data_IF_990278319871
#
_entry.id   IF_990278319871
#
_cell.length_a   1.000
_cell.length_b   1.000
_cell.length_c   1.000
_cell.angle_alpha   90.00
_cell.angle_beta   90.00
_cell.angle_gamma   90.00
#
_symmetry.space_group_name_H-M   'P 1'
#
loop_
_entity.id
_entity.type
_entity.pdbx_description
1 polymer ?
#
# COMPACT_ATOMS: atom_id res chain seq x y z
N UNK A 1 -41.57 63.72 36.49
CA UNK A 1 -41.82 62.25 36.72
C UNK A 1 -40.35 62.05 35.77
N UNK A 2 -39.00 60.94 35.94
CA UNK A 2 -38.00 60.88 35.09
C UNK A 2 -37.79 60.19 34.48
N UNK A 3 -36.87 61.09 32.76
CA UNK A 3 -36.72 60.53 32.02
C UNK A 3 -35.43 59.95 31.97
N UNK A 4 -34.88 58.23 31.81
CA UNK A 4 -33.46 58.16 32.40
C UNK A 4 -33.43 57.96 30.42
N UNK A 5 -32.41 59.02 30.35
CA UNK A 5 -31.67 58.98 28.94
C UNK A 5 -30.31 58.56 28.94
N UNK A 6 -30.14 56.58 28.49
CA UNK A 6 -28.83 56.34 28.73
C UNK A 6 -27.99 56.20 27.40
N UNK A 7 -27.49 56.89 26.91
CA UNK A 7 -26.23 56.89 26.15
C UNK A 7 -25.55 55.78 26.27
N UNK A 8 -25.41 55.06 25.12
CA UNK A 8 -24.04 53.77 24.95
C UNK A 8 -23.50 54.40 24.48
N UNK A 9 -22.18 54.43 24.73
CA UNK A 9 -20.84 54.42 24.38
C UNK A 9 -20.13 53.45 22.91
N UNK A 10 -19.76 53.32 21.73
CA UNK A 10 -19.06 52.01 21.37
C UNK A 10 -18.18 52.06 22.18
N UNK A 11 -17.88 50.39 22.66
CA UNK A 11 -17.06 49.42 22.73
C UNK A 11 -16.22 48.88 21.95
N UNK A 12 -15.19 49.31 21.80
CA UNK A 12 -14.44 49.01 20.42
C UNK A 12 -14.31 47.53 20.55
N UNK A 13 -14.95 46.59 19.63
CA UNK A 13 -14.51 45.51 19.06
C UNK A 13 -13.36 44.89 19.42
N UNK A 14 -12.15 45.09 19.67
CA UNK A 14 -11.16 44.17 20.02
C UNK A 14 -11.34 44.03 21.08
N UNK A 15 -11.75 44.24 22.11
CA UNK A 15 -11.44 43.14 23.80
C UNK A 15 -12.58 41.98 23.88
N UNK A 16 -13.13 41.72 22.81
CA UNK A 16 -14.41 40.56 23.14
C UNK A 16 -13.70 39.80 22.38
N UNK A 17 -12.11 39.27 21.56
CA UNK A 17 -11.58 38.57 20.99
C UNK A 17 -10.37 37.87 22.33
N UNK A 18 -9.89 38.87 22.80
CA UNK A 18 -9.19 38.99 23.66
C UNK A 18 -10.01 38.21 24.89
N UNK A 19 -10.92 37.82 25.25
CA UNK A 19 -11.73 37.51 26.42
C UNK A 19 -11.70 35.53 26.05
N UNK A 20 -12.26 35.22 24.73
CA UNK A 20 -12.29 33.97 24.71
C UNK A 20 -10.89 33.07 24.62
N UNK A 21 -9.62 33.74 24.61
CA UNK A 21 -8.83 33.09 24.32
C UNK A 21 -8.47 32.82 26.29
N UNK A 22 -8.54 33.60 26.93
CA UNK A 22 -8.08 33.48 28.60
C UNK A 22 -9.40 32.93 29.23
N UNK A 23 -11.08 32.10 28.73
CA UNK A 23 -11.71 31.37 29.12
C UNK A 23 -10.69 30.18 28.82
N UNK A 24 -10.07 29.07 29.24
CA UNK A 24 -9.57 27.71 29.11
C UNK A 24 -10.70 26.87 28.46
N UNK A 25 -11.26 26.55 27.59
CA UNK A 25 -12.08 25.95 26.32
C UNK A 25 -10.95 25.30 25.62
N UNK A 26 -9.89 24.76 26.18
CA UNK A 26 -9.44 23.68 25.56
C UNK A 26 -10.34 22.78 25.28
N UNK A 27 -11.11 22.61 23.98
CA UNK A 27 -11.90 22.01 23.46
C UNK A 27 -11.55 20.73 23.85
N UNK A 28 -11.64 19.31 24.44
CA UNK A 28 -11.06 18.32 23.69
C UNK A 28 -11.38 17.83 22.32
N UNK A 29 -10.89 18.28 21.77
CA UNK A 29 -10.46 17.91 20.31
C UNK A 29 -10.06 16.40 20.64
N UNK A 30 -10.78 15.43 21.49
CA UNK A 30 -10.68 13.87 21.09
C UNK A 30 -10.96 14.21 19.67
N UNK A 31 -10.57 14.61 18.72
CA UNK A 31 -11.14 14.50 17.24
C UNK A 31 -10.91 13.08 17.36
N UNK A 32 -11.61 12.40 16.83
CA UNK A 32 -11.89 11.15 16.35
C UNK A 32 -11.04 10.96 15.16
N UNK A 33 -9.84 9.99 15.30
CA UNK A 33 -8.46 10.64 14.56
C UNK A 33 -8.82 9.56 13.32
N UNK A 34 -9.58 8.46 12.80
CA UNK A 34 -9.94 7.48 12.18
C UNK A 34 -11.11 7.31 11.56
N UNK A 35 -11.27 7.29 10.31
CA UNK A 35 -12.34 6.98 9.27
C UNK A 35 -12.66 6.13 8.68
N UNK A 36 -13.27 5.37 7.61
CA UNK A 36 -12.78 4.14 6.61
C UNK A 36 -12.98 5.08 5.60
N UNK A 37 -11.89 4.92 4.58
CA UNK A 37 -11.36 5.24 3.09
C UNK A 37 -12.52 4.33 2.23
N UNK A 38 -13.57 4.55 1.88
CA UNK A 38 -14.29 3.91 0.49
C UNK A 38 -13.75 4.54 -0.39
N UNK A 39 -13.18 5.51 -0.90
CA UNK A 39 -12.80 4.75 -2.25
C UNK A 39 -11.65 6.52 -2.79
N UNK A 40 -11.26 6.83 -3.48
CA UNK A 40 -9.83 8.10 -3.50
C UNK A 40 -10.35 8.52 -5.11
N UNK A 41 -10.54 9.37 -5.70
CA UNK A 41 -11.20 9.82 -6.82
C UNK A 41 -9.66 11.19 -7.69
N UNK A 42 -9.43 10.88 -8.77
CA UNK A 42 -8.27 11.56 -9.06
C UNK A 42 -8.78 12.40 -10.25
N UNK A 43 -7.90 13.70 -10.86
CA UNK A 43 -8.31 14.25 -11.75
C UNK A 43 -9.57 15.59 -11.75
N UNK A 44 -9.59 16.25 -12.94
CA UNK A 44 -10.22 16.91 -12.54
C UNK A 44 -12.08 17.00 -11.84
N UNK A 45 -12.29 15.63 -12.24
CA UNK A 45 -14.14 15.31 -12.28
C UNK A 45 -13.61 14.34 -10.63
N UNK A 46 -12.38 14.59 -10.09
CA UNK A 46 -12.73 14.18 -8.42
C UNK A 46 -13.56 14.07 -7.59
N UNK A 47 -13.43 15.48 -7.44
CA UNK A 47 -14.86 16.51 -6.61
C UNK A 47 -16.10 15.56 -6.82
N UNK A 48 -16.80 16.06 -8.20
CA UNK A 48 -18.32 15.97 -8.76
C UNK A 48 -18.13 14.19 -8.77
N UNK A 49 -17.58 13.20 -8.88
CA UNK A 49 -17.74 11.61 -9.04
C UNK A 49 -17.78 11.80 -7.22
N UNK A 50 -17.10 11.85 -6.54
CA UNK A 50 -16.83 11.35 -5.01
C UNK A 50 -18.57 12.46 -4.14
N UNK A 51 -18.93 13.44 -4.80
CA UNK A 51 -20.66 13.90 -3.80
C UNK A 51 -21.28 13.29 -4.59
N UNK A 52 -21.00 13.06 -6.32
CA UNK A 52 -22.31 11.69 -6.46
C UNK A 52 -22.33 10.87 -5.78
N UNK A 53 -21.02 10.20 -5.91
CA UNK A 53 -21.22 8.67 -5.00
C UNK A 53 -22.00 9.03 -3.48
N UNK A 54 -21.05 10.11 -2.77
CA UNK A 54 -21.60 10.20 -1.33
C UNK A 54 -23.20 10.74 -1.17
N UNK A 55 -23.74 10.99 -2.56
CA UNK A 55 -25.13 10.92 -2.46
C UNK A 55 -25.84 9.97 -2.48
N UNK A 56 -25.68 8.95 -3.21
CA UNK A 56 -26.21 7.93 -3.60
C UNK A 56 -26.01 6.69 -2.61
N UNK A 57 -25.08 6.72 -1.85
CA UNK A 57 -24.88 6.32 -0.45
C UNK A 57 -25.17 6.55 0.69
N UNK A 58 -26.08 8.05 0.82
CA UNK A 58 -26.80 8.69 1.86
C UNK A 58 -27.77 8.14 1.77
N UNK A 59 -28.81 8.35 0.32
CA UNK A 59 -29.83 7.52 -0.22
C UNK A 59 -30.03 5.84 0.12
N UNK A 60 -29.00 5.10 0.10
CA UNK A 60 -28.55 3.96 0.82
C UNK A 60 -28.73 3.65 2.04
N UNK A 61 -28.72 4.83 3.05
CA UNK A 61 -28.61 4.62 4.89
C UNK A 61 -27.41 4.77 5.45
N UNK A 62 -26.46 4.97 4.76
CA UNK A 62 -25.13 6.05 5.24
C UNK A 62 -25.05 7.11 5.23
N UNK A 63 -25.23 7.94 6.24
CA UNK A 63 -25.53 9.23 6.37
C UNK A 63 -24.11 9.99 7.07
N UNK A 64 -23.21 8.98 7.72
CA UNK A 64 -22.06 9.03 7.87
C UNK A 64 -21.02 9.44 6.97
N UNK A 65 -21.38 9.54 5.68
CA UNK A 65 -20.56 9.85 4.86
C UNK A 65 -19.88 11.49 4.53
N UNK A 66 -18.34 11.43 4.69
CA UNK A 66 -18.16 12.83 4.15
C UNK A 66 -16.99 12.55 3.20
N UNK A 67 -16.74 13.78 2.60
CA UNK A 67 -15.52 13.83 1.47
C UNK A 67 -14.59 14.92 2.13
N UNK A 68 -13.35 14.36 1.79
CA UNK A 68 -12.24 14.85 2.14
C UNK A 68 -11.72 15.96 0.88
N UNK A 69 -11.30 16.97 0.28
CA UNK A 69 -10.99 17.98 -0.57
C UNK A 69 -8.94 17.59 -0.24
N UNK A 70 -8.74 17.22 -1.51
CA UNK A 70 -7.23 17.80 -1.94
C UNK A 70 -6.95 17.88 -3.26
N UNK A 71 -5.52 19.08 -3.27
CA UNK A 71 -5.32 19.41 -5.02
C UNK A 71 -5.09 17.99 -5.71
N UNK A 72 -6.21 17.99 -6.60
CA UNK A 72 -6.46 17.14 -7.70
C UNK A 72 -7.06 16.49 -7.38
N UNK A 73 -7.65 15.44 -6.07
CA UNK A 73 -7.99 14.72 -4.94
C UNK A 73 -9.37 14.51 -4.50
N UNK A 74 -9.91 13.77 -4.35
CA UNK A 74 -11.38 13.69 -3.43
C UNK A 74 -11.15 12.17 -2.83
N UNK A 75 -11.15 12.36 -1.27
CA UNK A 75 -11.43 10.79 -0.89
C UNK A 75 -12.92 10.96 -0.06
N UNK A 76 -13.54 9.89 -0.55
CA UNK A 76 -14.47 9.35 0.58
C UNK A 76 -14.83 8.81 1.53
N UNK A 77 -14.80 9.59 2.38
CA UNK A 77 -15.20 8.78 3.82
C UNK A 77 -16.16 8.21 4.44
N UNK A 78 -16.42 7.27 5.50
CA UNK A 78 -17.44 7.34 6.30
C UNK A 78 -17.05 7.07 7.79
N UNK A 79 -17.95 7.50 8.45
CA UNK A 79 -17.61 7.57 9.94
C UNK A 79 -16.34 8.38 10.99
N UNK A 80 -16.33 8.38 11.59
CA UNK A 80 -15.08 8.99 12.50
C UNK A 80 -14.96 7.93 14.27
N UNK A 81 -13.80 7.66 14.16
CA UNK A 81 -13.44 6.92 15.49
C UNK A 81 -12.82 7.36 16.20
N UNK A 82 -12.04 6.91 17.57
CA UNK A 82 -11.65 7.17 18.35
C UNK A 82 -9.92 6.32 17.93
N UNK A 83 -9.89 4.60 18.04
CA UNK A 83 -9.82 4.06 17.97
C UNK A 83 -9.78 2.74 16.97
N UNK A 84 -8.43 2.15 16.57
CA UNK A 84 -8.39 0.78 15.57
C UNK A 84 -9.34 -0.46 16.27
N UNK A 85 -9.66 -0.12 17.59
CA UNK A 85 -10.38 -1.35 18.45
C UNK A 85 -11.65 -0.63 18.73
N UNK A 86 -12.16 -0.02 17.87
CA UNK A 86 -13.79 0.91 17.98
C UNK A 86 -14.50 -0.08 17.18
N UNK A 87 -15.48 -0.73 18.22
CA UNK A 87 -16.69 -1.22 17.77
C UNK A 87 -17.34 -0.68 16.46
N UNK A 88 -17.76 0.57 16.71
CA UNK A 88 -18.73 0.90 15.74
C UNK A 88 -17.74 1.50 14.44
N UNK A 89 -16.18 1.19 14.45
CA UNK A 89 -15.43 0.98 13.31
C UNK A 89 -15.47 -0.29 12.25
N UNK A 90 -15.33 -1.18 13.78
CA UNK A 90 -15.58 -3.03 12.69
C UNK A 90 -17.03 -2.85 11.89
N UNK A 91 -17.78 -2.32 12.39
CA UNK A 91 -19.31 -2.73 12.45
C UNK A 91 -19.58 -1.90 10.68
N UNK A 92 -19.03 -0.36 10.78
CA UNK A 92 -18.97 0.36 9.50
C UNK A 92 -18.14 -0.46 8.76
N UNK A 93 -16.56 -0.69 8.57
CA UNK A 93 -16.48 -1.46 7.67
C UNK A 93 -16.96 -2.92 6.81
N UNK A 94 -17.40 -3.28 8.25
CA UNK A 94 -18.81 -4.95 7.51
C UNK A 94 -19.84 -4.03 6.86
N UNK A 95 -20.45 -3.27 7.10
CA UNK A 95 -21.25 -2.62 6.44
C UNK A 95 -21.37 -2.13 4.72
N UNK A 96 -19.88 -1.44 4.90
CA UNK A 96 -19.56 -1.00 3.65
C UNK A 96 -19.09 -1.71 2.72
N UNK A 97 -18.37 -2.95 3.66
CA UNK A 97 -17.95 -4.00 2.29
C UNK A 97 -19.30 -5.00 2.03
N UNK A 98 -20.22 -4.73 2.13
CA UNK A 98 -21.56 -5.53 1.94
C UNK A 98 -22.20 -4.43 0.89
N UNK A 99 -21.76 -3.43 0.63
CA UNK A 99 -22.79 -2.22 -0.60
C UNK A 99 -22.49 -2.72 -1.56
N UNK A 100 -23.59 -2.99 -2.56
CA UNK A 100 -23.31 -3.55 -3.81
C UNK A 100 -23.47 -1.83 -5.13
N UNK A 101 -23.10 -2.49 -5.99
CA UNK A 101 -23.57 -0.83 -7.35
C UNK A 101 -25.14 -1.94 -8.09
N UNK A 102 -25.41 -1.19 -8.81
CA UNK A 102 -26.11 -1.71 -9.66
C UNK A 102 -25.94 -2.87 -10.30
N UNK A 103 -24.77 -3.00 -10.40
CA UNK A 103 -24.19 -3.86 -11.45
C UNK A 103 -24.02 -5.34 -10.88
N UNK A 104 -24.42 -5.03 -9.22
CA UNK A 104 -24.20 -6.35 -8.05
C UNK A 104 -22.62 -6.29 -7.46
N UNK A 105 -21.51 -5.47 -7.96
CA UNK A 105 -20.01 -5.88 -7.86
C UNK A 105 -20.20 -5.01 -6.37
N UNK A 106 -19.13 -5.38 -5.65
CA UNK A 106 -18.56 -4.54 -4.26
C UNK A 106 -17.48 -3.66 -4.50
N UNK A 107 -18.06 -2.53 -4.88
CA UNK A 107 -17.21 -1.51 -5.25
C UNK A 107 -16.21 -0.97 -3.89
N UNK A 108 -16.59 -1.31 -2.81
CA UNK A 108 -16.39 -1.32 -1.30
C UNK A 108 -15.72 -2.57 -0.67
N UNK A 109 -14.76 -3.09 -1.44
CA UNK A 109 -14.54 -4.95 -0.85
C UNK A 109 -13.14 -4.74 -0.20
N UNK A 110 -12.56 -3.37 -0.79
CA UNK A 110 -10.93 -3.14 0.12
C UNK A 110 -10.73 -1.88 0.81
N UNK A 111 -11.85 -1.51 1.60
CA UNK A 111 -12.18 -0.42 2.62
C UNK A 111 -11.20 -0.84 3.85
N UNK A 112 -10.57 0.25 4.09
CA UNK A 112 -10.03 0.21 5.45
C UNK A 112 -10.17 1.51 6.35
N UNK A 113 -9.83 1.41 7.92
CA UNK A 113 -9.61 2.20 8.79
C UNK A 113 -8.54 3.00 8.33
N UNK A 114 -8.34 4.39 8.24
CA UNK A 114 -7.19 4.74 8.52
C UNK A 114 -7.18 6.49 8.91
N UNK A 115 -6.07 7.17 9.49
CA UNK A 115 -5.92 8.53 9.91
C UNK A 115 -7.67 9.16 8.75
N UNK A 116 -8.27 10.26 9.25
CA UNK A 116 -8.89 11.56 8.92
C UNK A 116 -8.12 11.63 7.48
N UNK A 117 -8.24 12.06 6.53
CA UNK A 117 -7.05 12.64 5.13
C UNK A 117 -7.49 14.49 5.92
N UNK A 118 -6.00 15.18 5.66
CA UNK A 118 -6.28 16.08 6.57
C UNK A 118 -5.96 17.00 5.00
N UNK A 119 -6.61 18.23 4.61
CA UNK A 119 -5.98 19.14 3.96
C UNK A 119 -4.61 19.27 3.98
N UNK A 120 -3.83 19.02 3.05
CA UNK A 120 -2.90 19.32 2.94
C UNK A 120 -1.96 20.59 2.86
N UNK A 121 -1.83 21.69 4.19
CA UNK A 121 -0.73 22.95 4.27
C UNK A 121 -0.15 23.11 3.05
N UNK A 122 0.06 24.12 2.76
CA UNK A 122 0.72 24.39 1.86
C UNK A 122 2.82 24.63 2.27
N UNK A 123 3.40 23.32 1.67
CA UNK A 123 4.30 22.86 1.74
C UNK A 123 5.13 23.81 1.17
N UNK A 124 5.76 24.83 1.04
CA UNK A 124 7.35 25.55 0.57
C UNK A 124 8.16 24.90 -0.41
N UNK A 125 8.25 23.88 0.73
CA UNK A 125 9.34 22.43 0.71
C UNK A 125 8.94 21.06 0.78
N UNK A 126 8.31 21.00 -0.78
CA UNK A 126 7.81 19.02 -0.76
C UNK A 126 9.25 18.69 -1.10
N UNK A 127 9.34 17.79 -0.37
CA UNK A 127 10.21 16.37 -0.92
C UNK A 127 10.66 16.11 -2.49
N UNK A 128 9.98 16.16 -3.45
CA UNK A 128 10.30 16.71 -4.66
C UNK A 128 10.60 17.12 -5.29
N UNK A 129 11.20 18.49 -4.49
CA UNK A 129 11.58 19.44 -4.79
C UNK A 129 13.65 19.43 -4.56
N UNK A 130 13.88 18.64 -3.80
CA UNK A 130 15.32 18.26 -3.14
C UNK A 130 16.32 17.58 -4.42
N UNK A 131 17.29 18.20 -4.28
CA UNK A 131 18.01 18.27 -5.65
C UNK A 131 18.67 16.76 -5.15
N UNK A 132 18.59 15.71 -5.74
CA UNK A 132 19.08 14.89 -5.88
C UNK A 132 18.23 13.41 -5.88
N UNK A 133 19.11 12.15 -5.51
CA UNK A 133 18.20 11.14 -6.07
C UNK A 133 17.84 10.21 -4.46
N UNK A 134 18.75 10.92 -3.48
CA UNK A 134 18.65 10.27 -2.19
C UNK A 134 18.03 11.56 -1.24
N UNK A 135 17.69 11.36 0.02
CA UNK A 135 17.66 12.29 1.04
C UNK A 135 17.58 11.30 2.34
N UNK A 136 17.96 11.79 3.46
CA UNK A 136 17.76 11.27 4.79
C UNK A 136 16.81 11.83 5.52
N UNK A 137 16.21 10.75 5.59
CA UNK A 137 14.51 10.10 6.63
C UNK A 137 14.75 10.35 8.01
N UNK A 138 14.77 11.47 8.46
CA UNK A 138 15.11 11.88 10.40
C UNK A 138 13.47 11.95 10.58
N UNK A 139 12.61 11.67 10.34
CA UNK A 139 11.32 12.02 11.32
C UNK A 139 9.79 11.54 10.16
N UNK A 140 8.76 10.76 11.63
CA UNK A 140 7.74 9.91 10.93
C UNK A 140 6.80 10.76 11.79
N UNK A 141 5.54 10.94 11.02
CA UNK A 141 4.33 10.89 11.56
C UNK A 141 3.11 10.83 10.80
N UNK A 142 2.33 9.62 11.75
CA UNK A 142 1.12 8.86 11.27
C UNK A 142 -0.22 9.66 12.10
N UNK A 143 -0.25 10.12 13.49
CA UNK A 143 -1.21 10.50 14.07
C UNK A 143 -1.74 11.68 13.23
N UNK A 144 -2.58 12.15 13.81
CA UNK A 144 -3.74 13.32 13.62
C UNK A 144 -2.85 14.72 13.39
N UNK A 145 -3.17 15.80 12.54
CA UNK A 145 -2.25 16.54 12.43
C UNK A 145 -0.78 16.31 12.38
N UNK A 146 -0.28 15.29 11.45
CA UNK A 146 0.80 14.98 11.19
C UNK A 146 1.16 15.70 10.15
N UNK A 147 0.50 16.34 9.40
CA UNK A 147 0.92 17.20 8.34
C UNK A 147 1.20 18.27 8.96
N UNK A 148 0.46 19.26 9.15
CA UNK A 148 1.29 20.42 10.44
C UNK A 148 2.25 20.07 11.71
N UNK A 149 2.60 18.79 11.92
CA UNK A 149 3.89 18.72 13.04
C UNK A 149 5.04 18.26 12.04
N UNK A 150 5.11 17.65 11.17
CA UNK A 150 5.77 17.35 9.88
C UNK A 150 6.60 18.79 9.86
N UNK A 151 5.74 19.55 9.06
CA UNK A 151 5.75 21.15 8.32
C UNK A 151 6.74 21.51 9.45
N UNK A 152 5.81 21.58 10.82
CA UNK A 152 6.30 22.72 12.14
C UNK A 152 7.86 21.52 12.16
N UNK A 153 8.11 20.95 12.24
CA UNK A 153 9.22 20.06 12.47
C UNK A 153 10.42 20.78 11.49
N UNK A 154 10.75 20.24 10.19
CA UNK A 154 11.19 20.44 9.11
C UNK A 154 11.67 22.11 9.06
N UNK A 155 10.66 22.91 9.89
CA UNK A 155 10.94 24.55 9.81
C UNK A 155 12.08 24.92 11.10
N UNK A 156 11.59 23.77 12.02
CA UNK A 156 12.86 23.85 12.60
C UNK A 156 14.09 23.63 12.34
N UNK A 157 14.42 22.48 11.95
CA UNK A 157 15.55 22.19 11.04
C UNK A 157 16.09 22.91 9.86
N UNK A 158 15.28 23.62 9.15
CA UNK A 158 15.72 24.38 8.63
C UNK A 158 15.74 25.99 9.12
N UNK A 159 15.83 26.51 10.20
CA UNK A 159 16.22 27.41 11.33
C UNK A 159 17.58 27.63 11.73
N UNK A 160 17.80 25.97 11.98
CA UNK A 160 19.33 25.41 11.98
C UNK A 160 20.12 25.07 11.05
N UNK A 161 19.03 25.75 9.86
CA UNK A 161 20.47 25.50 8.69
C UNK A 161 20.31 24.39 7.66
N UNK A 162 19.61 23.38 8.13
CA UNK A 162 19.49 22.14 7.55
C UNK A 162 18.28 22.62 6.29
N UNK A 163 18.82 21.96 5.60
CA UNK A 163 18.02 21.53 3.82
C UNK A 163 17.13 20.59 4.46
N UNK A 164 15.71 21.20 5.11
CA UNK A 164 14.53 20.33 5.19
C UNK A 164 13.72 19.67 4.32
N UNK A 165 13.18 18.67 4.01
CA UNK A 165 11.88 18.84 2.81
C UNK A 165 10.71 17.82 4.02
N UNK A 166 9.36 18.21 3.04
CA UNK A 166 8.53 17.68 3.81
C UNK A 166 7.98 16.26 2.44
N UNK A 167 7.61 15.12 3.38
CA UNK A 167 6.57 14.65 2.31
C UNK A 167 5.54 13.99 2.74
N UNK A 168 3.82 14.29 2.22
CA UNK A 168 2.84 13.34 2.56
C UNK A 168 2.40 12.42 2.06
N UNK A 169 2.26 11.45 2.40
CA UNK A 169 1.86 10.23 2.44
C UNK A 169 0.61 10.16 2.68
N UNK A 170 -0.33 8.77 2.20
CA UNK A 170 -1.53 8.98 2.43
C UNK A 170 -1.42 8.27 4.32
N UNK A 171 -0.68 8.16 4.66
CA UNK A 171 -1.18 7.67 5.88
C UNK A 171 0.28 8.50 6.78
N UNK A 172 1.20 8.60 6.13
CA UNK A 172 2.39 8.84 7.06
C UNK A 172 3.03 10.68 6.35
N UNK A 173 3.47 11.41 7.07
CA UNK A 173 4.28 12.02 6.99
C UNK A 173 5.85 12.43 7.30
N UNK A 174 6.68 12.43 6.25
CA UNK A 174 8.40 12.21 6.61
C UNK A 174 8.99 13.78 6.26
N UNK A 175 9.68 13.82 7.79
CA UNK A 175 10.67 14.84 7.10
C UNK A 175 11.88 14.36 7.10
N UNK A 176 12.53 14.74 5.54
CA UNK A 176 13.94 14.23 5.34
C UNK A 176 15.15 15.89 5.57
N UNK A 177 16.43 15.28 5.33
CA UNK A 177 17.49 16.52 5.02
C UNK A 177 17.93 16.17 3.43
N UNK A 178 18.29 17.20 2.98
CA UNK A 178 19.32 17.18 1.92
C UNK A 178 18.54 16.24 0.89
N UNK A 179 19.40 16.80 -0.15
CA UNK A 179 19.48 16.08 -1.69
C UNK A 179 20.91 15.46 -1.68
N UNK A 180 21.04 14.28 -2.29
CA UNK A 180 22.33 13.75 -2.48
C UNK A 180 22.18 12.72 -3.49
N UNK A 181 22.88 12.93 -4.88
CA UNK A 181 23.67 12.05 -5.74
C UNK A 181 24.10 10.43 -5.66
N UNK A 182 24.12 9.42 -6.80
CA UNK A 182 24.42 8.65 -6.20
C UNK A 182 25.98 8.66 -5.80
N UNK A 183 26.71 9.11 -6.21
CA UNK A 183 28.46 9.62 -5.41
C UNK A 183 28.37 9.14 -3.72
N UNK A 184 27.18 9.53 -3.07
CA UNK A 184 27.76 9.14 -1.81
C UNK A 184 27.90 7.51 -1.15
N UNK A 185 27.86 7.14 -2.36
CA UNK A 185 28.48 5.64 -2.07
C UNK A 185 30.03 5.14 -2.65
N UNK A 186 30.18 4.26 -2.13
CA UNK A 186 31.43 3.40 -2.09
C UNK A 186 31.75 3.39 -3.72
N UNK A 187 30.21 2.28 -4.32
CA UNK A 187 30.25 2.19 -5.88
C UNK A 187 28.70 2.69 -5.81
N UNK A 188 28.60 3.97 -6.74
CA UNK A 188 27.40 4.55 -7.25
C UNK A 188 26.64 3.57 -7.91
N UNK A 189 26.89 2.49 -8.56
CA UNK A 189 26.08 1.76 -9.69
C UNK A 189 25.72 0.51 -9.10
N UNK A 190 25.63 0.50 -7.82
CA UNK A 190 25.09 -0.73 -6.94
C UNK A 190 23.93 0.20 -6.21
N UNK A 191 23.39 1.42 -6.24
CA UNK A 191 22.67 2.90 -5.55
C UNK A 191 21.37 2.17 -6.13
N UNK A 192 20.66 1.37 -5.16
CA UNK A 192 19.14 0.79 -5.09
C UNK A 192 19.23 -0.28 -5.77
N UNK A 193 20.20 -1.05 -6.39
CA UNK A 193 19.87 -2.46 -6.76
C UNK A 193 19.45 -3.54 -5.95
N UNK A 194 18.19 -4.13 -5.93
CA UNK A 194 17.84 -4.96 -4.84
C UNK A 194 19.21 -5.98 -4.51
N UNK A 195 18.77 -5.83 -3.29
CA UNK A 195 19.87 -7.11 -2.53
C UNK A 195 21.82 -6.66 -1.98
N UNK A 196 21.83 -5.49 -2.81
CA UNK A 196 23.24 -4.37 -3.10
C UNK A 196 23.00 -3.20 -1.88
N UNK A 197 24.26 -3.43 -0.76
CA UNK A 197 24.65 -2.53 0.14
C UNK A 197 25.69 -1.95 -0.08
N UNK A 198 25.71 -0.89 -0.54
CA UNK A 198 26.74 0.38 -0.94
C UNK A 198 26.93 1.00 0.17
N UNK A 199 27.84 1.09 0.66
CA UNK A 199 28.27 1.91 1.92
C UNK A 199 28.68 3.40 1.61
N UNK A 200 27.96 4.16 2.53
CA UNK A 200 27.90 5.63 2.53
C UNK A 200 29.22 6.23 2.75
N UNK A 201 29.61 6.91 2.00
CA UNK A 201 31.77 7.42 2.31
C UNK A 201 31.73 8.88 1.90
N UNK A 202 30.50 9.94 1.84
CA UNK A 202 29.99 11.13 1.52
C UNK A 202 30.15 11.52 3.03
N UNK A 203 31.31 12.19 3.33
CA UNK A 203 31.18 13.03 4.65
C UNK A 203 30.05 13.99 5.30
N UNK A 204 29.34 14.54 4.45
CA UNK A 204 28.42 15.23 4.71
C UNK A 204 27.30 14.16 5.45
N UNK A 205 27.30 13.06 4.66
CA UNK A 205 26.20 12.15 4.98
C UNK A 205 26.31 11.77 6.05
N UNK A 206 27.43 11.19 6.41
CA UNK A 206 28.08 10.57 7.81
C UNK A 206 28.10 11.43 8.58
N UNK A 207 28.17 12.85 8.66
CA UNK A 207 28.01 13.79 9.82
C UNK A 207 26.37 13.73 10.16
N UNK A 208 25.31 13.85 9.48
CA UNK A 208 24.14 13.67 9.43
C UNK A 208 23.93 12.50 10.37
N UNK A 209 24.28 10.91 9.72
CA UNK A 209 24.29 9.74 10.51
C UNK A 209 24.49 10.07 12.30
N UNK A 210 26.04 10.70 12.33
CA UNK A 210 26.53 11.05 13.98
C UNK A 210 25.43 11.85 14.32
N UNK A 211 25.03 12.96 13.56
CA UNK A 211 24.19 14.13 13.79
C UNK A 211 22.92 13.59 14.90
N UNK A 212 22.53 12.85 13.56
CA UNK A 212 20.84 12.30 13.98
C UNK A 212 20.73 10.76 13.88
N UNK A 213 21.10 10.11 14.80
CA UNK A 213 21.59 8.64 15.02
C UNK A 213 20.29 7.55 15.42
N UNK A 214 19.00 8.36 15.25
CA UNK A 214 17.93 7.91 15.35
C UNK A 214 16.82 8.41 15.13
N UNK A 215 15.84 8.27 14.41
CA UNK A 215 14.51 8.34 13.75
C UNK A 215 13.67 8.96 15.02
N UNK A 216 13.05 10.13 14.31
CA UNK A 216 12.74 10.78 15.33
C UNK A 216 10.62 10.16 15.05
N UNK A 217 9.80 9.59 15.89
CA UNK A 217 8.55 8.81 15.52
C UNK A 217 7.64 10.02 16.63
N UNK A 218 6.58 10.63 15.90
CA UNK A 218 5.86 11.52 16.54
C UNK A 218 6.34 12.71 17.18
N UNK A 219 7.74 13.11 16.45
CA UNK A 219 8.20 14.17 17.66
C UNK A 219 9.37 13.69 18.42
N UNK A 220 9.12 12.41 19.01
CA UNK A 220 9.97 11.94 19.84
C UNK A 220 11.00 11.51 19.47
N UNK A 221 12.36 11.53 19.98
CA UNK A 221 13.17 10.26 19.56
C UNK A 221 13.27 9.02 20.20
N UNK A 222 13.30 8.10 18.88
CA UNK A 222 12.97 6.30 19.55
C UNK A 222 13.80 6.14 20.38
N UNK A 223 13.28 5.38 21.47
CA UNK A 223 14.27 4.71 22.08
C UNK A 223 14.87 3.96 21.88
N UNK A 224 16.51 3.85 22.24
CA UNK A 224 17.62 3.37 22.04
C UNK A 224 17.00 1.75 21.83
N UNK A 225 16.24 0.88 22.47
CA UNK A 225 15.56 -0.46 22.09
C UNK A 225 15.31 -0.85 21.09
N UNK A 226 14.41 0.24 20.49
CA UNK A 226 13.21 0.36 19.12
C UNK A 226 14.77 -0.05 18.05
N UNK A 227 15.92 0.15 17.98
CA UNK A 227 16.67 0.23 16.64
C UNK A 227 16.20 0.45 15.54
N UNK A 228 15.63 1.81 15.45
CA UNK A 228 15.41 2.46 14.13
C UNK A 228 16.25 3.34 13.91
N UNK A 229 17.56 2.95 13.23
CA UNK A 229 17.76 4.16 12.24
C UNK A 229 17.49 5.44 11.17
N UNK A 230 18.04 6.64 11.57
CA UNK A 230 17.38 6.97 10.49
C UNK A 230 18.06 6.29 9.14
N UNK A 231 17.60 6.90 7.77
CA UNK A 231 18.07 6.00 6.75
C UNK A 231 17.83 6.59 6.01
N UNK A 232 18.70 6.12 4.38
CA UNK A 232 18.60 7.43 2.92
C UNK A 232 17.83 6.53 2.39
N UNK A 233 16.98 7.54 1.91
CA UNK A 233 15.28 6.96 1.30
C UNK A 233 15.72 7.47 -0.52
N UNK A 234 15.26 7.02 -1.09
CA UNK A 234 14.56 7.74 -2.74
C UNK A 234 13.61 8.37 -2.09
N UNK A 235 14.16 9.70 -3.30
CA UNK A 235 13.21 10.72 -3.87
C UNK A 235 12.33 10.07 -4.51
N UNK A 236 10.69 9.93 -4.31
CA UNK A 236 9.55 10.18 -5.10
C UNK A 236 9.62 10.58 -6.76
N UNK A 237 9.26 9.54 -8.07
CA UNK A 237 9.81 9.75 -9.21
C UNK A 237 11.48 10.82 -10.23
N UNK A 238 12.64 10.31 -8.72
CA UNK A 238 13.89 10.58 -9.61
C UNK A 238 14.32 9.03 -9.67
N UNK A 239 14.88 9.11 -11.07
CA UNK A 239 15.51 7.25 -11.61
C UNK A 239 16.84 7.44 -10.48
N UNK A 240 17.34 6.42 -10.04
CA UNK A 240 19.27 6.14 -10.49
C UNK A 240 19.67 6.05 -11.81
N UNK A 241 20.46 6.50 -12.30
CA UNK A 241 21.12 6.56 -13.57
C UNK A 241 21.25 4.98 -13.10
N UNK A 242 20.76 4.51 -13.90
CA UNK A 242 20.85 2.81 -14.06
C UNK A 242 22.35 2.88 -14.64
N UNK A 243 23.47 2.02 -14.68
CA UNK A 243 24.91 1.71 -14.84
C UNK A 243 24.60 1.53 -16.21
N UNK A 244 24.96 2.39 -16.92
CA UNK A 244 25.00 2.52 -18.47
C UNK A 244 25.22 1.58 -19.46
N UNK A 245 24.77 0.76 -19.63
CA UNK A 245 24.85 -0.66 -20.24
C UNK A 245 24.16 -2.22 -20.00
N UNK A 246 23.56 -2.12 -18.89
CA UNK A 246 21.99 -3.14 -18.98
C UNK A 246 20.96 -2.78 -19.15
N UNK A 247 20.21 -3.10 -20.85
CA UNK A 247 19.14 -2.89 -21.21
C UNK A 247 18.05 -2.98 -20.17
N UNK A 248 17.72 -2.39 -20.02
CA UNK A 248 16.09 -2.16 -18.95
C UNK A 248 15.07 -3.15 -20.23
N UNK A 249 14.80 -4.21 -18.61
CA UNK A 249 13.62 -5.27 -19.70
C UNK A 249 12.07 -4.19 -20.11
N UNK A 250 12.16 -4.47 -21.26
CA UNK A 250 10.83 -3.61 -21.86
C UNK A 250 9.65 -4.00 -20.97
N UNK A 251 9.42 -5.02 -20.47
CA UNK A 251 8.43 -5.62 -19.97
C UNK A 251 8.69 -6.56 -18.58
N UNK A 252 8.23 -6.34 -17.47
CA UNK A 252 8.18 -6.87 -16.34
C UNK A 252 6.58 -8.02 -16.09
N UNK A 253 7.29 -9.46 -15.41
CA UNK A 253 5.65 -10.11 -15.51
C UNK A 253 5.67 -10.43 -13.73
N UNK A 254 5.05 -10.29 -13.44
CA UNK A 254 4.07 -10.80 -12.26
C UNK A 254 3.33 -12.20 -12.02
N UNK A 255 4.10 -12.72 -11.23
CA UNK A 255 3.27 -13.93 -11.37
C UNK A 255 2.99 -14.06 -9.77
N UNK A 256 1.65 -14.51 -9.77
CA UNK A 256 0.78 -14.90 -8.66
C UNK A 256 0.47 -16.24 -8.36
N UNK A 257 0.76 -17.23 -7.78
CA UNK A 257 0.27 -18.70 -7.29
C UNK A 257 -0.16 -18.79 -6.12
N UNK A 258 -1.08 -19.58 -6.14
CA UNK A 258 -1.91 -20.06 -5.16
C UNK A 258 -2.17 -21.23 -4.57
N UNK A 259 -2.04 -22.31 -3.47
CA UNK A 259 -1.87 -23.70 -3.39
C UNK A 259 -3.14 -23.71 -2.86
N UNK A 260 -4.17 -24.14 -3.60
CA UNK A 260 -5.63 -24.35 -2.92
C UNK A 260 -5.99 -25.89 -2.55
N UNK A 261 -6.81 -26.08 -1.13
CA UNK A 261 -6.94 -27.38 -0.63
C UNK A 261 -8.57 -27.96 -1.83
N UNK A 262 -7.82 -29.03 -1.84
CA UNK A 262 -9.14 -29.55 -3.01
C UNK A 262 -10.54 -29.59 -2.47
N UNK A 263 -9.94 -30.37 -0.63
CA UNK A 263 -11.39 -30.11 -0.09
C UNK A 263 -12.13 -29.44 0.43
N UNK A 264 -11.72 -28.44 0.60
CA UNK A 264 -12.21 -26.44 1.34
C UNK A 264 -12.38 -26.01 -0.04
N UNK A 265 -11.33 -26.01 -1.33
CA UNK A 265 -11.36 -25.18 -1.76
C UNK A 265 -11.57 -23.53 -1.46
N UNK A 266 -10.65 -23.93 -0.76
CA UNK A 266 -9.74 -22.48 0.04
C UNK A 266 -8.16 -22.43 -0.28
N UNK A 267 -7.87 -21.01 -0.39
CA UNK A 267 -6.62 -20.99 -0.68
C UNK A 267 -6.16 -19.77 0.35
N UNK A 268 -5.92 -20.33 1.56
CA UNK A 268 -5.48 -19.71 2.88
C UNK A 268 -4.28 -18.51 2.38
N UNK A 269 -4.01 -17.59 3.31
CA UNK A 269 -3.05 -16.57 2.97
C UNK A 269 -1.85 -17.40 3.13
N UNK A 270 -1.27 -18.25 3.50
CA UNK A 270 -0.07 -18.38 3.44
C UNK A 270 0.12 -19.69 2.31
N UNK A 271 -0.66 -20.17 1.38
CA UNK A 271 -0.81 -20.81 0.75
C UNK A 271 -0.76 -19.61 -0.59
N UNK A 272 -0.32 -18.73 -0.42
CA UNK A 272 0.07 -17.36 -1.76
C UNK A 272 1.58 -16.72 -1.91
N UNK A 273 1.92 -17.13 -3.36
CA UNK A 273 3.31 -16.53 -3.46
C UNK A 273 3.24 -15.91 -4.83
N UNK A 274 3.92 -14.34 -4.81
CA UNK A 274 4.00 -14.05 -5.98
C UNK A 274 5.89 -13.86 -6.00
N UNK A 275 6.07 -13.14 -7.38
CA UNK A 275 7.17 -12.30 -7.63
C UNK A 275 7.38 -11.76 -8.75
N UNK A 276 8.33 -11.38 -9.25
CA UNK A 276 8.85 -10.37 -10.69
C UNK A 276 9.39 -11.09 -11.12
N UNK A 277 9.37 -11.27 -12.49
CA UNK A 277 10.31 -11.85 -13.32
C UNK A 277 11.07 -10.27 -14.27
N UNK A 278 12.22 -10.44 -14.51
CA UNK A 278 12.44 -9.31 -15.17
C UNK A 278 12.75 -9.42 -16.67
N UNK A 279 12.10 -10.67 -17.13
CA UNK A 279 12.36 -11.36 -18.33
C UNK A 279 11.61 -12.36 -18.39
N UNK A 280 11.46 -13.53 -19.71
CA UNK A 280 10.60 -14.25 -20.21
C UNK A 280 10.95 -15.52 -19.85
N UNK A 281 12.40 -15.72 -20.28
CA UNK A 281 13.48 -16.32 -19.68
C UNK A 281 13.80 -16.59 -18.11
N UNK A 282 13.83 -15.40 -17.03
CA UNK A 282 13.61 -15.84 -15.47
C UNK A 282 12.55 -16.51 -15.22
N UNK A 283 11.36 -16.53 -16.06
CA UNK A 283 10.19 -16.96 -15.11
C UNK A 283 10.03 -18.10 -14.79
N UNK A 284 10.75 -19.52 -15.61
CA UNK A 284 10.67 -20.51 -14.68
C UNK A 284 11.72 -20.58 -13.63
N UNK A 285 12.51 -19.88 -13.21
CA UNK A 285 13.67 -19.74 -12.30
C UNK A 285 12.90 -19.19 -11.10
N UNK A 286 11.58 -18.31 -11.67
CA UNK A 286 10.69 -17.54 -10.66
C UNK A 286 9.72 -18.65 -9.84
N UNK A 287 9.00 -18.99 -10.79
CA UNK A 287 8.18 -20.49 -10.33
C UNK A 287 8.54 -21.24 -9.60
N UNK A 288 9.38 -21.94 -10.07
CA UNK A 288 10.47 -22.97 -9.43
C UNK A 288 10.38 -22.80 -7.93
N UNK A 289 10.72 -21.26 -7.65
CA UNK A 289 10.68 -20.45 -6.63
C UNK A 289 9.37 -20.59 -5.83
N UNK A 290 8.54 -20.30 -6.13
CA UNK A 290 6.82 -19.85 -5.73
C UNK A 290 6.30 -21.07 -5.47
N UNK A 291 6.64 -22.12 -6.03
CA UNK A 291 6.22 -23.38 -5.99
C UNK A 291 6.80 -23.79 -4.75
N UNK A 292 7.97 -24.06 -4.77
CA UNK A 292 8.71 -24.14 -3.56
C UNK A 292 8.40 -23.51 -2.40
N UNK A 293 7.85 -22.78 -2.34
CA UNK A 293 7.44 -21.50 -1.27
C UNK A 293 6.17 -22.29 -0.64
N UNK A 294 5.03 -22.52 -1.50
CA UNK A 294 3.73 -23.06 -2.04
C UNK A 294 3.67 -24.54 -0.98
N UNK A 295 4.81 -25.17 -1.23
CA UNK A 295 4.97 -26.64 -1.02
C UNK A 295 5.58 -26.70 0.61
N UNK A 296 6.26 -26.02 1.08
CA UNK A 296 6.93 -26.00 2.19
C UNK A 296 5.85 -25.34 3.10
N UNK A 297 5.02 -24.76 3.06
CA UNK A 297 3.75 -24.10 3.72
C UNK A 297 3.01 -25.48 4.05
N UNK A 298 3.02 -26.62 2.90
CA UNK A 298 1.89 -27.34 2.69
C UNK A 298 1.86 -28.02 4.16
N UNK A 299 0.63 -28.54 4.74
CA UNK A 299 1.03 -29.46 6.10
C UNK A 299 1.69 -30.52 6.26
N UNK A 300 2.33 -30.81 6.94
CA UNK A 300 3.61 -31.68 7.28
C UNK A 300 2.86 -33.21 7.22
N UNK A 301 3.75 -34.49 7.13
CA UNK A 301 3.31 -35.37 7.31
C UNK A 301 3.07 -36.70 6.35
N UNK A 302 1.93 -36.93 5.23
CA UNK A 302 1.75 -37.67 4.22
C UNK A 302 2.40 -36.78 2.87
N UNK A 303 2.46 -37.80 1.95
CA UNK A 303 3.33 -37.21 0.30
C UNK A 303 1.67 -36.77 0.12
N UNK A 304 1.95 -35.74 -0.35
CA UNK A 304 0.54 -34.73 -1.03
C UNK A 304 0.26 -35.18 -2.71
N UNK A 305 -0.73 -35.28 -3.13
CA UNK A 305 -1.03 -35.05 -4.78
C UNK A 305 -1.47 -33.96 -5.22
N UNK A 306 -0.71 -33.41 -5.89
CA UNK A 306 -0.79 -31.85 -6.53
C UNK A 306 -0.39 -31.44 -7.63
N UNK A 307 -1.72 -30.40 -8.40
CA UNK A 307 -1.61 -30.64 -9.67
C UNK A 307 -1.78 -29.15 -10.02
N UNK A 308 -1.57 -28.49 -11.35
CA UNK A 308 -1.78 -27.42 -12.09
C UNK A 308 -2.73 -27.33 -12.47
N UNK A 309 -3.76 -26.33 -11.99
CA UNK A 309 -5.47 -26.48 -12.19
C UNK A 309 -5.42 -25.34 -13.29
N UNK A 310 -4.38 -23.98 -13.29
CA UNK A 310 -4.60 -23.18 -14.54
C UNK A 310 -3.31 -22.24 -14.29
N UNK A 311 -3.77 -21.14 -15.29
CA UNK A 311 -2.39 -19.67 -15.06
C UNK A 311 -3.44 -18.72 -16.00
N UNK A 312 -3.93 -17.63 -15.15
CA UNK A 312 -4.48 -16.95 -16.41
C UNK A 312 -3.19 -15.74 -16.62
N UNK A 313 -3.40 -15.36 -17.89
CA UNK A 313 -3.12 -14.09 -18.51
C UNK A 313 -3.61 -12.82 -18.05
N UNK A 314 -3.56 -11.84 -17.39
CA UNK A 314 -4.83 -10.75 -16.93
C UNK A 314 -4.56 -9.50 -17.65
N UNK A 315 -4.02 -9.46 -18.50
CA UNK A 315 -3.70 -8.31 -19.57
C UNK A 315 -3.37 -8.94 -20.54
N UNK A 316 -3.62 -7.83 -21.50
CA UNK A 316 -3.45 -8.69 -23.27
C UNK A 316 -1.95 -8.88 -23.84
N UNK A 317 -0.86 -7.93 -22.58
CA UNK A 317 0.34 -8.74 -23.21
C UNK A 317 0.90 -9.48 -22.90
N UNK A 318 0.70 -10.21 -21.55
CA UNK A 318 0.74 -11.23 -21.06
C UNK A 318 0.24 -12.59 -22.10
N UNK A 319 -1.12 -12.25 -22.41
CA UNK A 319 -1.71 -13.06 -23.07
C UNK A 319 -0.93 -13.05 -24.66
N UNK A 320 -0.57 -12.12 -25.47
CA UNK A 320 -0.04 -12.17 -26.56
C UNK A 320 1.70 -12.63 -26.46
N UNK A 321 1.84 -12.75 -25.62
CA UNK A 321 3.22 -13.14 -25.32
C UNK A 321 3.30 -14.94 -24.60
N UNK A 322 1.58 -15.42 -24.60
CA UNK A 322 1.60 -16.43 -23.91
C UNK A 322 2.40 -16.83 -22.81
N UNK A 323 2.47 -15.59 -21.59
CA UNK A 323 2.79 -15.77 -20.39
C UNK A 323 2.41 -17.04 -19.59
N UNK A 324 1.21 -17.06 -19.82
CA UNK A 324 0.06 -17.43 -18.87
C UNK A 324 0.91 -19.61 -19.46
N UNK A 325 0.96 -19.83 -20.84
CA UNK A 325 1.12 -20.96 -20.76
C UNK A 325 2.41 -21.62 -20.19
N UNK A 326 3.53 -20.58 -20.65
CA UNK A 326 4.75 -20.29 -20.01
C UNK A 326 5.02 -21.10 -18.33
N UNK A 327 4.38 -19.96 -17.90
CA UNK A 327 4.04 -19.91 -15.98
C UNK A 327 3.33 -21.90 -15.82
N UNK A 328 2.18 -21.91 -16.30
CA UNK A 328 1.93 -23.30 -16.41
C UNK A 328 2.60 -24.62 -16.32
N UNK A 329 3.99 -24.61 -17.82
CA UNK A 329 4.75 -25.09 -17.97
C UNK A 329 5.64 -25.45 -16.85
N UNK A 330 6.08 -24.49 -16.51
CA UNK A 330 7.40 -24.09 -15.49
C UNK A 330 6.42 -24.34 -14.01
N UNK A 331 5.21 -24.37 -14.04
CA UNK A 331 4.42 -24.89 -12.63
C UNK A 331 4.16 -26.30 -12.49
N UNK A 332 4.08 -26.93 -13.45
CA UNK A 332 4.48 -28.60 -14.11
C UNK A 332 5.56 -29.12 -13.93
N UNK A 333 6.57 -28.73 -14.32
CA UNK A 333 8.04 -28.29 -14.18
C UNK A 333 8.83 -28.82 -12.40
N UNK A 334 8.68 -27.55 -12.01
CA UNK A 334 8.71 -27.24 -10.27
C UNK A 334 7.89 -28.78 -9.49
N UNK A 335 6.80 -29.27 -9.86
CA UNK A 335 5.91 -29.86 -9.20
C UNK A 335 6.80 -31.30 -9.28
N UNK A 336 7.03 -32.06 -10.54
CA UNK A 336 7.86 -32.67 -11.31
C UNK A 336 9.31 -33.17 -10.59
N UNK A 337 10.01 -31.90 -9.85
CA UNK A 337 11.24 -31.98 -9.42
C UNK A 337 10.92 -31.47 -7.58
N UNK A 338 9.32 -31.36 -7.44
CA UNK A 338 9.28 -31.54 -5.93
C UNK A 338 9.53 -33.22 -5.40
N UNK A 339 10.93 -33.26 -4.40
CA UNK A 339 10.67 -34.47 -4.12
C UNK A 339 9.76 -35.41 -3.32
N UNK A 340 10.08 -36.46 -3.00
CA UNK A 340 8.89 -37.14 -2.35
C UNK A 340 8.31 -36.97 -1.33
N UNK A 341 7.66 -35.73 -1.13
CA UNK A 341 6.68 -35.37 -0.36
C UNK A 341 4.87 -34.84 -1.07
N UNK A 342 5.79 -34.78 -2.48
CA UNK A 342 4.89 -34.32 -3.77
C UNK A 342 4.72 -35.61 -4.77
N UNK A 343 3.40 -36.02 -4.94
CA UNK A 343 3.02 -36.59 -5.62
C UNK A 343 2.72 -36.10 -7.01
N UNK A 344 3.26 -35.53 -8.24
CA UNK A 344 2.81 -35.00 -8.75
C UNK A 344 1.67 -35.09 -9.87
N UNK A 345 0.81 -34.29 -10.25
CA UNK A 345 -0.27 -34.84 -10.79
C UNK A 345 -0.02 -33.78 -12.51
N UNK A 346 0.68 -35.26 -13.48
CA UNK A 346 0.67 -34.87 -14.78
C UNK A 346 -0.39 -33.84 -15.08
N UNK A 347 -0.45 -33.12 -16.41
CA UNK A 347 -0.98 -31.73 -16.95
C UNK A 347 -2.63 -32.73 -17.53
N UNK A 348 -2.10 -33.71 -18.29
CA UNK A 348 -3.03 -34.83 -18.96
C UNK A 348 -4.41 -35.37 -17.65
N UNK A 349 -3.77 -35.69 -16.80
CA UNK A 349 -4.24 -36.15 -15.92
C UNK A 349 -5.37 -35.33 -14.84
N UNK A 350 -4.45 -33.81 -14.84
CA UNK A 350 -5.37 -32.67 -14.08
C UNK A 350 -6.29 -32.39 -14.84
N UNK A 351 -6.06 -32.39 -16.32
CA UNK A 351 -7.11 -31.80 -17.31
C UNK A 351 -8.11 -32.48 -17.46
N UNK A 352 -8.14 -34.30 -17.19
CA UNK A 352 -9.14 -35.62 -17.37
C UNK A 352 -9.70 -35.30 -15.81
N UNK A 353 -9.58 -34.87 -14.91
CA UNK A 353 -9.52 -34.76 -13.22
C UNK A 353 -10.76 -33.23 -13.62
N UNK A 354 -10.32 -32.38 -14.15
CA UNK A 354 -11.58 -31.15 -14.35
C UNK A 354 -12.60 -31.43 -15.22
N UNK A 355 -11.87 -32.56 -15.73
CA UNK A 355 -13.17 -32.61 -17.33
C UNK A 355 -14.84 -33.53 -16.78
N UNK A 356 -13.68 -34.42 -16.15
CA UNK A 356 -14.85 -35.26 -15.20
C UNK A 356 -15.50 -34.79 -14.21
N UNK A 357 -15.20 -33.37 -13.67
CA UNK A 357 -16.00 -32.87 -12.58
C UNK A 357 -16.55 -31.74 -12.98
N UNK A 358 -16.77 -31.30 -14.68
CA UNK A 358 -17.61 -30.81 -15.28
C UNK A 358 -16.79 -29.17 -15.16
N UNK A 359 -15.43 -28.65 -15.12
CA UNK A 359 -14.90 -27.94 -14.99
C UNK A 359 -14.40 -27.18 -15.72
N UNK A 360 -14.29 -26.39 -16.54
CA UNK A 360 -13.61 -25.38 -17.32
C UNK A 360 -12.21 -24.85 -16.76
N UNK A 361 -11.05 -24.84 -17.36
CA UNK A 361 -9.86 -23.90 -16.12
C UNK A 361 -10.32 -22.88 -16.04
N UNK A 362 -10.55 -21.97 -16.74
CA UNK A 362 -11.00 -20.96 -16.40
C UNK A 362 -11.99 -20.20 -15.52
N UNK A 363 -13.12 -21.59 -15.29
CA UNK A 363 -14.20 -21.32 -14.58
C UNK A 363 -13.35 -21.86 -12.68
N UNK A 364 -12.38 -22.25 -13.29
CA UNK A 364 -11.36 -22.62 -11.54
C UNK A 364 -10.70 -21.45 -11.30
N UNK A 365 -10.09 -21.02 -12.74
CA UNK A 365 -9.38 -19.68 -11.98
C UNK A 365 -10.50 -18.55 -11.61
N UNK A 366 -11.53 -18.58 -12.01
CA UNK A 366 -12.46 -17.69 -11.71
C UNK A 366 -13.33 -17.84 -10.25
N UNK A 367 -12.93 -19.13 -9.99
CA UNK A 367 -14.10 -19.55 -8.39
C UNK A 367 -12.89 -20.63 -8.00
N UNK A 368 -12.31 -20.97 -7.57
CA UNK A 368 -10.74 -21.88 -7.01
C UNK A 368 -11.95 -22.91 -5.87
N UNK A 369 -13.07 -22.42 -5.49
CA UNK A 369 -14.33 -23.14 -4.73
C UNK A 369 -14.51 -24.15 -5.47
N UNK A 370 -14.79 -24.23 -6.68
CA UNK A 370 -15.25 -25.20 -7.61
C UNK A 370 -14.40 -26.45 -7.55
N UNK A 371 -12.90 -26.49 -7.03
CA UNK A 371 -12.22 -27.83 -7.31
C UNK A 371 -13.08 -28.88 -6.19
N UNK A 372 -13.52 -28.37 -4.93
CA UNK A 372 -14.25 -29.39 -4.15
C UNK A 372 -15.11 -30.55 -4.53
N UNK A 373 -15.08 -30.68 -6.45
CA UNK A 373 -15.80 -31.55 -6.97
C UNK A 373 -14.74 -32.26 -7.84
N UNK A 374 -13.57 -31.74 -7.81
CA UNK A 374 -12.53 -32.59 -8.50
C UNK A 374 -12.21 -33.48 -7.60
N UNK A 375 -12.15 -34.67 -7.98
CA UNK A 375 -11.46 -36.28 -6.83
C UNK A 375 -9.87 -36.00 -8.06
N UNK A 376 -9.27 -36.62 -6.84
CA UNK A 376 -7.80 -37.82 -7.32
C UNK A 376 -6.51 -35.91 -7.25
N UNK A 377 -6.61 -35.08 -6.37
CA UNK A 377 -5.65 -34.36 -5.90
C UNK A 377 -5.37 -33.74 -4.41
N UNK A 378 -4.84 -33.48 -3.38
CA UNK A 378 -5.22 -33.21 -2.61
C UNK A 378 -5.09 -31.32 -2.48
N UNK A 379 -4.44 -30.95 -3.71
CA UNK A 379 -4.02 -29.19 -3.72
C UNK A 379 -3.95 -29.64 -5.20
N UNK A 380 -4.50 -27.83 -5.54
CA UNK A 380 -3.96 -27.48 -6.77
C UNK A 380 -3.28 -26.44 -6.37
N UNK A 381 -2.35 -25.90 -7.89
CA UNK A 381 -1.66 -25.00 -7.51
C UNK A 381 -2.56 -24.21 -8.88
N UNK A 382 -3.44 -22.63 -9.07
CA UNK A 382 -3.70 -21.55 -9.75
C UNK A 382 -2.74 -20.29 -9.95
N UNK A 383 -2.65 -19.56 -10.79
CA UNK A 383 -2.02 -19.07 -10.48
C UNK A 383 -2.62 -18.07 -11.92
N UNK A 384 -1.97 -16.22 -11.88
CA UNK A 384 -2.19 -15.72 -12.87
C UNK A 384 -0.83 -14.75 -13.03
N UNK A 385 -0.94 -14.45 -14.52
CA UNK A 385 0.66 -13.51 -14.76
C UNK A 385 0.03 -12.21 -15.50
N UNK A 386 0.76 -11.41 -14.96
CA UNK A 386 0.32 -9.67 -15.34
C UNK A 386 1.93 -9.49 -15.98
N UNK A 387 1.62 -8.69 -17.44
CA UNK A 387 2.94 -7.96 -17.92
C UNK A 387 2.75 -6.13 -17.37
N UNK A 388 3.89 -6.04 -16.92
CA UNK A 388 3.80 -4.45 -17.23
C UNK A 388 4.83 -3.98 -17.78
N UNK A 389 4.75 -2.78 -18.98
CA UNK A 389 5.43 -2.18 -19.68
C UNK A 389 6.29 -1.03 -18.61
N UNK A 390 7.69 -0.73 -18.46
CA UNK A 390 8.37 -0.45 -17.67
C UNK A 390 8.02 1.62 -17.94
#
# INVERSE_FOLDING_TARGET
MRACNIKLSPIPFALAALALAAAGCEFPLQQRQLTVLMAEYHGPDAMPTAQRVGRELMQQGLPDVFIVESPGMASLCAGRYDSWRDNDADAMLKRVRRIRDAQGQFPFAGVMLVPVPEPAPPTPWPLERAKGIFTFHLASWEAPGRMARAQAYAAELRAQGHEAYVYHGPRLSMVTIGGFGPEIFDNPALAGQPGSRPKITAPQVLDLIQKFPRMRLEGEVTPPEAHIPTQLVKIPGRETPVAAGRPLPQVLFRVSLALVDARTGQAEGRFRAAGVAQSREEMPALVAKLVKQLLDAAPAGRPVRVGAAGVAATDADAARLKADALVLEAVTAALAAAGPRVVAVGPEATAQMLDAAGLAPAAVLADPRLLRSAQGFDYAITGSVTSFPR
#
